data_IF_525595332181
#
_entry.id   IF_525595332181
#
_cell.length_a   1.000
_cell.length_b   1.000
_cell.length_c   1.000
_cell.angle_alpha   90.00
_cell.angle_beta   90.00
_cell.angle_gamma   90.00
#
_symmetry.space_group_name_H-M   'P 1'
#
loop_
_entity.id
_entity.type
_entity.pdbx_description
1 polymer ?
#
# COMPACT_ATOMS: atom_id res chain seq x y z
N UNK A 1 -12.29 -4.52 6.62
CA UNK A 1 -10.94 -4.27 6.04
C UNK A 1 -11.06 -3.06 5.56
N UNK A 2 -12.01 -2.84 4.27
CA UNK A 2 -11.77 -1.55 3.16
C UNK A 2 -11.35 -0.30 4.07
N UNK A 3 -12.82 -0.12 5.23
CA UNK A 3 -12.72 1.15 5.73
C UNK A 3 -11.34 1.33 6.43
N UNK A 4 -10.91 0.52 7.15
CA UNK A 4 -10.01 0.64 8.19
C UNK A 4 -8.92 1.00 6.99
N UNK A 5 -8.11 0.38 5.81
CA UNK A 5 -7.53 0.75 4.79
C UNK A 5 -7.87 2.44 4.83
N UNK A 6 -9.32 2.81 4.21
CA UNK A 6 -9.52 3.98 3.81
C UNK A 6 -9.11 4.90 5.09
N UNK A 7 -9.59 5.12 5.99
CA UNK A 7 -9.30 5.83 7.24
C UNK A 7 -7.76 5.27 7.32
N UNK A 8 -7.03 4.90 7.22
CA UNK A 8 -5.51 4.78 7.93
C UNK A 8 -4.69 5.01 6.35
N UNK A 9 -5.09 5.24 5.41
CA UNK A 9 -4.66 6.00 3.93
C UNK A 9 -4.50 7.44 4.38
N UNK A 10 -5.72 7.85 4.43
CA UNK A 10 -6.55 9.30 4.69
C UNK A 10 -5.56 10.00 5.97
N UNK A 11 -5.19 8.97 7.34
CA UNK A 11 -4.50 9.65 7.82
C UNK A 11 -3.06 9.75 8.08
N UNK A 12 -2.93 8.77 6.92
CA UNK A 12 -1.26 8.92 6.81
C UNK A 12 -0.57 9.91 5.63
N UNK A 13 -1.62 9.52 4.76
CA UNK A 13 -1.34 10.47 3.10
C UNK A 13 -1.70 11.35 2.74
N UNK A 14 -3.17 11.87 3.64
CA UNK A 14 -4.11 13.40 3.28
C UNK A 14 -4.17 14.30 4.47
N UNK A 15 -4.36 13.38 5.63
CA UNK A 15 -5.09 14.49 6.70
C UNK A 15 -4.82 13.91 8.00
N UNK A 16 -3.96 14.19 8.83
CA UNK A 16 -3.48 13.36 9.96
C UNK A 16 -4.66 13.51 10.79
N UNK A 17 -5.95 14.09 10.49
CA UNK A 17 -7.00 14.03 11.73
C UNK A 17 -8.15 13.50 10.88
N UNK A 18 -7.67 12.87 9.97
CA UNK A 18 -8.93 12.13 8.40
C UNK A 18 -9.72 13.05 8.04
N UNK A 19 -9.84 14.70 8.39
CA UNK A 19 -10.95 15.65 7.92
C UNK A 19 -10.52 15.97 6.64
N UNK A 20 -11.61 16.38 5.65
CA UNK A 20 -11.34 17.23 4.41
C UNK A 20 -10.27 18.16 4.21
N UNK A 21 -9.88 18.73 5.31
CA UNK A 21 -8.61 19.34 4.83
C UNK A 21 -7.36 18.65 4.71
N UNK A 22 -6.60 18.82 3.72
CA UNK A 22 -5.32 18.05 3.22
C UNK A 22 -4.02 18.99 4.18
N UNK A 23 -3.03 18.31 4.77
CA UNK A 23 -1.85 19.28 5.46
C UNK A 23 -1.01 18.21 5.34
N UNK A 24 -1.29 16.41 4.79
CA UNK A 24 0.38 15.99 4.33
C UNK A 24 0.59 15.48 3.07
N UNK A 25 1.89 16.37 2.94
CA UNK A 25 1.95 16.71 1.19
C UNK A 25 3.66 15.44 1.17
N UNK A 26 2.88 14.22 0.62
CA UNK A 26 3.72 13.56 0.66
C UNK A 26 4.60 13.66 -1.02
N UNK A 27 5.97 13.12 -1.18
CA UNK A 27 6.86 13.36 -2.41
C UNK A 27 6.79 11.80 -2.86
N UNK A 28 6.24 12.19 -4.41
CA UNK A 28 6.33 11.14 -5.31
C UNK A 28 7.73 10.44 -5.61
N UNK A 29 8.36 9.29 -5.06
CA UNK A 29 9.72 9.06 -5.37
C UNK A 29 10.07 7.46 -5.28
N UNK A 30 10.77 6.69 -5.84
CA UNK A 30 11.42 5.79 -5.82
C UNK A 30 12.56 5.43 -5.05
N UNK A 31 12.32 5.41 -3.48
CA UNK A 31 13.24 4.87 -2.70
C UNK A 31 13.23 3.54 -2.20
N UNK A 32 14.47 2.67 -1.82
CA UNK A 32 14.27 1.64 -0.47
C UNK A 32 13.94 1.44 0.86
N UNK A 33 13.40 2.42 1.00
CA UNK A 33 12.71 2.72 2.60
C UNK A 33 11.22 2.37 2.11
N UNK A 34 11.26 0.48 2.32
CA UNK A 34 9.49 0.27 1.97
C UNK A 34 8.72 0.90 2.89
N UNK A 35 9.04 1.26 4.45
CA UNK A 35 8.12 1.11 5.20
C UNK A 35 8.25 3.10 5.56
N UNK A 36 8.74 3.56 5.06
CA UNK A 36 8.45 5.24 5.54
C UNK A 36 7.54 5.42 4.58
N UNK A 37 6.75 6.41 5.01
CA UNK A 37 5.42 7.19 4.14
C UNK A 37 6.03 8.24 3.14
N UNK A 38 7.52 8.79 3.74
CA UNK A 38 7.26 10.01 2.41
C UNK A 38 8.78 9.52 2.20
N UNK A 39 9.51 9.51 1.46
CA UNK A 39 8.87 9.54 -0.08
C UNK A 39 7.91 8.59 -0.99
N UNK A 40 6.86 8.27 -1.66
CA UNK A 40 6.16 7.10 -1.64
C UNK A 40 5.83 6.88 -3.29
N UNK A 41 5.40 5.65 -3.51
CA UNK A 41 5.26 5.70 -4.90
C UNK A 41 4.09 4.44 -5.06
N UNK A 42 3.16 4.39 -6.24
CA UNK A 42 2.52 3.59 -6.28
C UNK A 42 1.99 2.13 -5.77
N UNK A 43 2.80 1.45 -5.92
CA UNK A 43 3.15 -0.42 -5.39
C UNK A 43 3.17 -0.55 -3.95
N UNK A 44 4.13 0.58 -3.06
CA UNK A 44 4.37 1.30 -2.09
C UNK A 44 3.12 1.63 -1.23
N UNK A 45 2.53 2.78 -1.46
CA UNK A 45 1.14 2.77 -1.22
C UNK A 45 0.68 1.57 -0.69
N UNK A 46 0.06 0.89 -1.93
CA UNK A 46 -0.73 -0.07 -1.78
C UNK A 46 -0.11 -1.18 -0.57
N UNK A 47 1.54 -1.49 -0.83
CA UNK A 47 2.15 -2.49 -0.11
C UNK A 47 1.79 -1.85 1.51
N UNK A 48 1.98 -1.09 2.05
CA UNK A 48 1.65 -0.18 2.88
C UNK A 48 0.37 -0.25 3.46
N UNK A 49 -0.65 0.25 2.76
CA UNK A 49 -1.97 0.04 3.52
C UNK A 49 -2.38 -1.97 3.58
N UNK A 50 -1.97 -2.43 2.90
CA UNK A 50 -2.36 -3.79 3.03
C UNK A 50 -0.97 -4.30 4.48
N UNK A 51 -0.24 -3.66 4.18
CA UNK A 51 0.84 -4.24 5.58
C UNK A 51 0.25 -3.59 7.06
N UNK A 52 -0.20 -2.21 7.03
CA UNK A 52 -1.15 -1.63 8.56
C UNK A 52 -1.79 -1.11 8.70
N UNK A 53 -2.91 -1.00 7.52
CA UNK A 53 -4.00 -0.23 7.46
C UNK A 53 -5.73 -1.25 8.00
N UNK A 54 -5.73 -2.42 7.82
CA UNK A 54 -6.19 -3.36 8.84
C UNK A 54 -6.50 -3.38 10.35
N UNK A 55 -5.31 -2.62 11.14
CA UNK A 55 -4.97 -2.83 12.12
C UNK A 55 -4.33 -4.19 12.96
N UNK A 56 -4.06 -4.93 12.16
CA UNK A 56 -3.17 -5.90 12.04
C UNK A 56 -1.98 -6.29 11.42
N UNK A 57 -0.74 -5.63 11.52
CA UNK A 57 0.42 -5.52 11.00
C UNK A 57 0.92 -6.55 10.84
N UNK A 58 1.48 -6.63 9.05
CA UNK A 58 1.75 -8.29 8.50
C UNK A 58 0.58 -9.32 8.02
N UNK A 59 -0.61 -9.24 8.64
CA UNK A 59 -1.42 -10.08 7.81
C UNK A 59 -1.84 -10.76 6.70
N UNK A 60 -1.29 -9.61 5.55
CA UNK A 60 -1.87 -9.39 3.79
C UNK A 60 -0.36 -9.38 3.63
N UNK A 61 0.51 -9.19 4.07
CA UNK A 61 1.83 -9.08 3.13
C UNK A 61 2.76 -9.59 3.66
N UNK A 62 3.48 -10.02 3.08
CA UNK A 62 5.14 -10.89 3.64
C UNK A 62 6.05 -10.02 3.63
N UNK A 63 6.88 -9.37 4.83
CA UNK A 63 7.79 -8.93 5.43
C UNK A 63 8.72 -9.29 3.92
N UNK A 64 8.97 -6.99 3.52
CA UNK A 64 9.84 -7.33 2.11
C UNK A 64 10.91 -5.86 2.61
N UNK A 65 12.31 -6.14 1.94
CA UNK A 65 13.29 -5.09 2.27
C UNK A 65 13.26 -4.81 0.59
N UNK A 66 13.98 -3.12 0.76
CA UNK A 66 14.00 -2.55 -0.57
C UNK A 66 12.74 -2.24 -1.21
N UNK A 67 12.80 -2.22 -2.38
CA UNK A 67 11.81 -1.82 -3.66
C UNK A 67 10.52 -2.54 -4.14
N UNK A 68 9.23 -2.80 -3.92
CA UNK A 68 8.36 -3.31 -4.46
C UNK A 68 7.92 -2.54 -5.75
N UNK A 69 8.12 -3.69 -6.79
CA UNK A 69 7.70 -2.85 -8.12
C UNK A 69 5.89 -3.51 -8.47
N UNK A 70 5.53 -2.23 -9.19
CA UNK A 70 4.18 -3.00 -9.61
C UNK A 70 3.80 -4.53 -10.01
N UNK A 71 4.93 -4.70 -10.31
CA UNK A 71 4.44 -6.43 -11.07
C UNK A 71 4.87 -7.40 -9.39
N UNK A 72 5.42 -6.96 -8.69
CA UNK A 72 6.21 -7.65 -7.65
C UNK A 72 4.99 -7.80 -6.59
N UNK A 73 4.39 -6.76 -6.54
CA UNK A 73 3.37 -6.56 -5.89
C UNK A 73 2.45 -7.74 -5.10
N UNK A 74 2.19 -8.32 -6.58
CA UNK A 74 1.01 -9.98 -6.29
C UNK A 74 1.81 -10.91 -5.79
N UNK A 75 3.66 -10.92 -5.74
CA UNK A 75 4.15 -11.76 -4.73
C UNK A 75 4.15 -11.43 -3.45
N UNK A 76 4.03 -10.12 -3.15
CA UNK A 76 3.73 -9.45 -1.61
C UNK A 76 3.00 -9.99 -0.87
N UNK A 77 1.89 -10.11 -1.32
CA UNK A 77 0.52 -10.62 -0.52
C UNK A 77 0.63 -12.03 -0.41
N UNK A 78 0.30 -12.60 1.31
CA UNK A 78 0.29 -13.78 1.92
C UNK A 78 -0.67 -14.56 1.10
N UNK A 79 -1.96 -14.22 1.04
CA UNK A 79 -3.03 -14.65 0.18
C UNK A 79 -3.33 -14.30 -1.58
N UNK A 80 -2.50 -15.36 -2.49
CA UNK A 80 -2.76 -15.08 -3.57
C UNK A 80 -4.50 -14.49 -4.32
N UNK A 81 -4.46 -12.99 -4.53
CA UNK A 81 -5.79 -12.89 -4.91
C UNK A 81 -5.68 -13.61 -6.23
N UNK A 82 -7.29 -14.05 -5.96
CA UNK A 82 -8.43 -14.87 -7.18
C UNK A 82 -8.23 -13.70 -8.63
N UNK A 83 -7.64 -14.79 -9.53
CA UNK A 83 -7.92 -13.92 -11.18
C UNK A 83 -9.20 -13.50 -11.43
N UNK A 84 -9.73 -12.44 -11.57
CA UNK A 84 -11.15 -12.56 -12.22
C UNK A 84 -11.48 -12.15 -13.08
N UNK A 85 -10.08 -12.41 -14.03
CA UNK A 85 -10.26 -12.27 -16.04
C UNK A 85 -8.92 -12.88 -16.18
N UNK A 86 -8.60 -14.38 -16.97
CA UNK A 86 -7.63 -14.76 -17.45
C UNK A 86 -7.83 -14.30 -19.09
N UNK A 87 -6.79 -13.54 -19.48
CA UNK A 87 -6.54 -13.05 -21.17
C UNK A 87 -5.71 -14.49 -21.53
N UNK A 88 -6.55 -15.03 -22.33
CA UNK A 88 -5.34 -15.87 -23.69
C UNK A 88 -5.11 -15.65 -24.51
N UNK A 89 -3.34 -15.55 -24.56
CA UNK A 89 -3.19 -15.27 -25.54
C UNK A 89 -3.47 -15.83 -27.17
N UNK A 90 -4.18 -15.05 -27.64
CA UNK A 90 -3.86 -15.65 -29.54
C UNK A 90 -3.13 -15.53 -29.72
#
# INVERSE_FOLDING_TARGET
>A
MAAKAASWVDRNFYSTTGGATQNVFIMYGKYHYLYHINPTYCSKLVFQVFYYGDGFSCSHMHPRSGFVAPYELIGAFKMAPELVKIYSKK
#
